data_IF_527589454037
#
_entry.id   IF_527589454037
#
_cell.length_a   1.000
_cell.length_b   1.000
_cell.length_c   1.000
_cell.angle_alpha   90.00
_cell.angle_beta   90.00
_cell.angle_gamma   90.00
#
_symmetry.space_group_name_H-M   'P 1'
#
loop_
_entity.id
_entity.type
_entity.pdbx_description
1 polymer ?
#
# COMPACT_ATOMS: atom_id res chain seq x y z
N UNK A 1 1.33 -8.11 10.80
CA UNK A 1 0.75 -6.75 9.96
C UNK A 1 1.97 -6.36 9.60
N UNK A 2 2.03 -6.46 7.60
CA UNK A 2 3.07 -5.65 6.85
C UNK A 2 2.06 -4.62 6.35
N UNK A 3 2.59 -3.61 5.93
CA UNK A 3 1.85 -2.20 5.72
C UNK A 3 3.07 -1.75 4.31
N UNK A 4 2.76 -1.40 3.05
CA UNK A 4 3.49 -0.35 2.08
C UNK A 4 2.72 0.92 1.99
N UNK A 5 3.32 2.08 2.56
CA UNK A 5 2.94 3.40 1.90
C UNK A 5 3.52 3.84 0.81
N UNK A 6 2.30 4.25 0.30
CA UNK A 6 2.12 4.85 -0.98
C UNK A 6 3.11 6.20 -1.21
N UNK A 7 3.41 6.70 -2.43
CA UNK A 7 4.42 8.05 -2.42
C UNK A 7 3.18 9.07 -2.59
N UNK A 8 1.51 8.72 -2.79
CA UNK A 8 0.55 9.76 -1.97
C UNK A 8 0.59 10.03 -0.86
N UNK A 9 1.27 9.31 -0.30
CA UNK A 9 1.36 10.10 1.83
C UNK A 9 2.11 10.02 2.19
N UNK A 10 2.07 10.98 2.99
CA UNK A 10 3.30 11.31 4.07
C UNK A 10 4.55 10.41 4.53
N UNK A 11 5.84 10.24 4.43
CA UNK A 11 6.34 9.22 5.08
C UNK A 11 6.00 8.96 6.66
N UNK A 12 5.98 9.85 7.34
CA UNK A 12 5.01 9.78 8.53
C UNK A 12 4.03 8.90 8.89
N UNK A 13 3.04 8.40 7.92
CA UNK A 13 2.56 7.52 8.00
C UNK A 13 2.98 6.19 8.46
N UNK A 14 4.33 5.65 7.76
CA UNK A 14 5.25 4.41 7.77
C UNK A 14 4.99 4.39 9.56
N UNK A 15 5.72 5.83 9.94
CA UNK A 15 6.05 6.03 11.18
C UNK A 15 5.13 5.99 12.33
N UNK A 16 4.07 6.63 11.80
CA UNK A 16 2.88 6.02 13.20
C UNK A 16 2.26 4.16 12.71
N UNK A 17 2.62 3.99 11.82
CA UNK A 17 2.64 2.16 12.26
C UNK A 17 3.40 1.74 12.91
N UNK A 18 4.81 2.07 12.73
CA UNK A 18 5.78 1.74 13.35
C UNK A 18 5.65 1.69 14.75
N UNK A 19 5.26 2.76 15.26
CA UNK A 19 5.34 3.09 16.36
C UNK A 19 3.97 2.34 16.93
N UNK A 20 3.47 2.06 16.22
CA UNK A 20 1.75 0.91 16.78
C UNK A 20 2.24 -0.44 16.94
N UNK A 21 3.46 -0.58 16.28
CA UNK A 21 4.20 -2.17 16.93
C UNK A 21 3.95 -2.64 15.21
N UNK A 22 3.50 -2.22 13.84
CA UNK A 22 3.50 -2.92 12.94
C UNK A 22 4.85 -2.53 12.21
N UNK A 23 5.25 -3.60 11.37
CA UNK A 23 6.05 -3.39 9.99
C UNK A 23 5.13 -2.49 9.05
N UNK A 24 5.74 -1.50 8.54
CA UNK A 24 5.59 -0.76 7.39
C UNK A 24 7.10 -0.01 6.56
N UNK A 25 6.68 0.22 5.42
CA UNK A 25 8.12 0.43 4.86
C UNK A 25 6.92 1.30 3.39
N UNK A 26 7.59 2.37 3.10
CA UNK A 26 7.53 3.14 2.05
C UNK A 26 7.84 2.56 0.50
N UNK A 27 6.44 2.86 -0.04
CA UNK A 27 7.57 3.09 -1.87
C UNK A 27 9.09 3.31 -2.23
N UNK A 28 8.86 4.95 -1.42
CA UNK A 28 10.17 5.64 -1.43
C UNK A 28 11.60 5.06 -0.88
N UNK A 29 11.27 4.70 0.78
CA UNK A 29 12.39 3.42 0.70
C UNK A 29 12.75 2.25 0.28
N UNK A 30 11.74 1.44 -0.84
CA UNK A 30 12.40 0.20 -1.59
C UNK A 30 12.65 0.81 -2.81
N UNK A 31 13.39 1.77 -3.10
CA UNK A 31 13.19 2.36 -4.80
C UNK A 31 11.74 2.45 -5.40
N UNK A 32 10.93 2.32 -5.15
CA UNK A 32 9.98 2.06 -6.01
C UNK A 32 8.72 3.38 -6.59
N UNK A 33 9.75 4.61 -5.94
CA UNK A 33 9.12 6.18 -6.37
C UNK A 33 9.22 5.67 -8.02
N UNK A 34 7.93 7.12 -8.07
CA UNK A 34 7.44 6.77 -9.56
C UNK A 34 7.17 5.36 -11.01
N UNK A 35 7.13 4.17 -9.72
CA UNK A 35 6.94 2.91 -10.39
C UNK A 35 5.48 3.17 -10.42
N UNK A 36 5.02 2.48 -11.48
CA UNK A 36 3.61 1.97 -12.01
C UNK A 36 2.74 1.28 -10.96
N UNK A 37 1.49 1.34 -10.78
CA UNK A 37 0.52 0.75 -10.05
C UNK A 37 0.64 -1.03 -9.94
N UNK A 38 1.06 -1.59 -10.81
CA UNK A 38 1.33 -2.60 -11.59
C UNK A 38 2.43 -3.30 -10.46
N UNK A 39 3.63 -2.70 -10.86
CA UNK A 39 4.62 -2.55 -9.83
C UNK A 39 4.67 -2.03 -8.83
N UNK A 40 4.18 -1.56 -8.19
CA UNK A 40 3.64 -0.86 -6.84
C UNK A 40 3.08 -2.50 -6.10
N UNK A 41 2.08 -3.11 -6.40
CA UNK A 41 1.32 -3.93 -5.97
C UNK A 41 1.57 -5.59 -6.26
N UNK A 42 2.44 -5.72 -7.29
CA UNK A 42 3.23 -6.93 -7.90
C UNK A 42 4.51 -7.11 -6.52
N UNK A 43 4.97 -6.00 -5.95
CA UNK A 43 5.89 -5.77 -4.68
C UNK A 43 5.28 -5.90 -3.46
N UNK A 44 4.28 -5.25 -3.43
CA UNK A 44 3.22 -5.56 -1.77
C UNK A 44 2.90 -6.78 -1.74
N UNK A 45 2.32 -7.66 -3.34
CA UNK A 45 1.85 -8.91 -2.76
C UNK A 45 2.79 -10.28 -2.74
N UNK A 46 4.10 -9.86 -3.06
CA UNK A 46 5.11 -10.45 -3.45
C UNK A 46 5.76 -10.47 -1.67
N UNK A 47 5.51 -9.84 -0.98
CA UNK A 47 6.02 -9.45 0.78
C UNK A 47 5.15 -9.47 1.68
N UNK A 48 4.14 -10.21 0.97
CA UNK A 48 2.86 -9.76 1.88
C UNK A 48 2.72 -8.80 3.18
N UNK A 49 2.27 -7.49 1.76
CA UNK A 49 1.66 -6.23 2.54
C UNK A 49 0.50 -5.52 1.94
N UNK A 50 0.12 -5.00 3.06
CA UNK A 50 -1.17 -4.22 2.66
C UNK A 50 -0.87 -3.17 2.49
N UNK A 51 -1.40 -2.30 0.98
CA UNK A 51 -0.81 -1.33 0.25
C UNK A 51 -2.01 0.03 1.12
N UNK A 52 -1.60 0.75 1.25
CA UNK A 52 -2.37 2.02 2.02
C UNK A 52 -1.73 3.14 1.13
N UNK A 53 -2.98 4.01 0.31
CA UNK A 53 -2.89 4.66 -1.00
C UNK A 53 -3.66 5.53 -0.81
N UNK A 54 -3.74 6.90 -1.07
CA UNK A 54 -5.03 7.87 -1.85
C UNK A 54 -5.14 7.52 -3.24
N UNK A 55 -5.00 6.45 -3.97
CA UNK A 55 -4.54 6.83 -5.45
C UNK A 55 -6.09 5.64 -5.83
N UNK A 56 -6.96 6.17 -6.37
CA UNK A 56 -8.24 5.72 -6.25
C UNK A 56 -7.99 4.74 -7.44
N UNK A 57 -7.38 4.40 -8.54
CA UNK A 57 -6.83 3.50 -9.49
C UNK A 57 -7.31 1.88 -9.07
N UNK A 58 -6.26 1.72 -7.78
CA UNK A 58 -6.38 0.71 -6.97
C UNK A 58 -7.88 -0.13 -6.59
N UNK A 59 -8.84 1.11 -6.73
CA UNK A 59 -9.69 0.65 -6.01
C UNK A 59 -10.93 0.85 -7.61
N UNK A 60 -10.72 -0.08 -8.85
CA UNK A 60 -10.71 -0.32 -9.89
C UNK A 60 -10.89 -1.91 -9.82
N UNK A 61 -11.85 -2.91 -9.16
CA UNK A 61 -11.80 -3.88 -9.04
C UNK A 61 -12.48 -4.78 -10.46
N UNK A 62 -12.49 -4.61 -11.49
CA UNK A 62 -11.92 -5.30 -12.39
C UNK A 62 -10.74 -5.48 -13.07
N UNK A 63 -9.56 -4.24 -12.83
CA UNK A 63 -8.30 -4.41 -12.74
C UNK A 63 -7.33 -5.04 -11.57
N UNK A 64 -8.04 -5.28 -10.24
CA UNK A 64 -7.92 -5.37 -8.87
C UNK A 64 -8.98 -6.32 -8.60
N UNK A 65 -9.42 -7.76 -9.03
CA UNK A 65 -10.80 -8.75 -8.56
C UNK A 65 -10.62 -8.31 -6.71
N UNK A 66 -11.55 -8.78 -5.98
CA UNK A 66 -11.68 -8.98 -4.37
C UNK A 66 -11.71 -10.76 -4.53
N UNK A 67 -10.60 -10.94 -3.28
CA UNK A 67 -10.20 -12.37 -3.21
C UNK A 67 -8.67 -12.76 -3.41
N UNK A 68 -8.30 -11.77 -4.11
CA UNK A 68 -6.64 -11.67 -4.68
C UNK A 68 -5.84 -11.03 -3.76
N UNK A 69 -6.52 -9.78 -2.49
CA UNK A 69 -5.66 -9.05 -2.11
C UNK A 69 -6.17 -8.91 -0.68
N UNK A 70 -5.11 -8.62 0.61
CA UNK A 70 -4.86 -7.81 1.42
C UNK A 70 -5.03 -6.16 1.21
N UNK A 71 -6.21 -5.71 0.74
CA UNK A 71 -5.92 -4.07 1.03
C UNK A 71 -6.71 -3.33 1.46
N UNK A 72 -6.00 -2.54 2.73
CA UNK A 72 -7.00 -1.50 3.59
C UNK A 72 -8.37 -0.72 2.65
N UNK A 73 -9.69 -1.33 2.89
CA UNK A 73 -10.65 -0.03 2.50
C UNK A 73 -10.63 0.42 3.19
N UNK A 74 -10.86 2.52 2.93
CA UNK A 74 -11.11 3.35 3.81
C UNK A 74 -12.33 3.46 3.69
N UNK A 75 -13.45 2.91 4.86
CA UNK A 75 -14.89 3.36 5.18
C UNK A 75 -14.82 4.77 5.62
N UNK A 76 -14.85 5.45 5.19
CA UNK A 76 -15.71 6.85 5.32
C UNK A 76 -17.43 6.82 5.18
N UNK A 77 -17.60 6.73 6.20
CA UNK A 77 -18.80 7.14 6.78
C UNK A 77 -19.06 8.66 6.72
#
# INVERSE_FOLDING_TARGET
>A
MKFKIDENLPAETAAILRQSGFVADTVAEEDLSGSDDQAVIARSRSEDRILVTLDLDFANIRAYPPGERNLVRRYLR
#
